data_IF_755312636253
#
_entry.id   IF_755312636253
#
_cell.length_a   1.000
_cell.length_b   1.000
_cell.length_c   1.000
_cell.angle_alpha   90.00
_cell.angle_beta   90.00
_cell.angle_gamma   90.00
#
_symmetry.space_group_name_H-M   'P 1'
#
loop_
_entity.id
_entity.type
_entity.pdbx_description
1 polymer ?
#
# COMPACT_ATOMS: atom_id res chain seq x y z
N UNK A 1 9.66 -1.73 -24.02
CA UNK A 1 9.43 -1.03 -22.62
C UNK A 1 8.35 -0.44 -22.38
N UNK A 2 7.83 0.08 -21.02
CA UNK A 2 6.57 0.78 -20.98
C UNK A 2 6.58 1.93 -21.82
N UNK A 3 5.23 2.32 -22.25
CA UNK A 3 5.41 3.52 -22.84
C UNK A 3 4.39 4.71 -22.19
N UNK A 4 2.86 3.85 -21.39
CA UNK A 4 2.21 4.98 -20.78
C UNK A 4 1.47 3.88 -19.47
N UNK A 5 0.96 4.93 -18.99
CA UNK A 5 0.29 4.44 -17.78
C UNK A 5 -1.40 5.28 -17.77
N UNK A 6 -2.32 4.68 -18.10
CA UNK A 6 -3.28 4.98 -17.90
C UNK A 6 -4.62 4.45 -16.23
N UNK A 7 -4.74 5.24 -15.63
CA UNK A 7 -5.29 4.42 -14.57
C UNK A 7 -6.68 5.74 -14.48
N UNK A 8 -8.12 4.91 -14.21
CA UNK A 8 -9.26 5.44 -13.95
C UNK A 8 -9.68 4.81 -12.41
N UNK A 9 -9.76 5.63 -11.88
CA UNK A 9 -9.85 5.64 -10.43
C UNK A 9 -11.50 5.74 -10.07
N UNK A 10 -12.97 4.63 -9.92
CA UNK A 10 -13.81 4.90 -9.30
C UNK A 10 -13.91 4.91 -8.22
N UNK A 11 -14.67 5.66 -7.03
CA UNK A 11 -14.85 5.89 -5.92
C UNK A 11 -16.29 5.76 -5.24
N UNK A 12 -16.75 4.76 -5.19
CA UNK A 12 -18.11 4.61 -4.51
C UNK A 12 -18.16 4.31 -3.28
N UNK A 13 -18.50 5.82 -2.31
CA UNK A 13 -18.49 5.74 -1.02
C UNK A 13 -17.14 5.45 -0.46
N UNK A 14 -17.19 4.29 0.37
CA UNK A 14 -16.10 3.74 1.32
C UNK A 14 -14.86 2.43 -0.20
N UNK A 15 -15.76 2.11 -1.34
CA UNK A 15 -15.33 1.61 -2.21
C UNK A 15 -14.36 1.90 -3.32
N UNK A 16 -13.24 1.23 -3.98
CA UNK A 16 -12.66 1.82 -4.84
C UNK A 16 -12.54 0.80 -5.96
N UNK A 17 -12.95 1.24 -7.22
CA UNK A 17 -12.73 0.42 -8.86
C UNK A 17 -11.28 0.65 -9.03
N UNK A 18 -10.21 0.05 -9.44
CA UNK A 18 -9.05 0.94 -9.96
C UNK A 18 -8.69 0.05 -11.86
N UNK A 19 -8.65 0.96 -12.65
CA UNK A 19 -8.93 0.32 -14.26
C UNK A 19 -7.39 0.49 -14.35
N UNK A 20 -6.30 -0.01 -14.28
CA UNK A 20 -4.92 0.03 -14.71
C UNK A 20 -4.85 -0.29 -16.55
N UNK A 21 -4.58 0.68 -17.24
CA UNK A 21 -4.00 0.26 -18.64
C UNK A 21 -2.32 0.37 -18.87
N UNK A 22 -1.39 -0.81 -19.01
CA UNK A 22 -0.06 -0.08 -19.08
C UNK A 22 0.10 -0.38 -20.65
N UNK A 23 0.81 0.04 -21.32
CA UNK A 23 0.67 0.11 -22.51
C UNK A 23 2.28 -0.52 -23.03
N UNK A 24 2.99 -1.29 -23.75
CA UNK A 24 4.29 -1.46 -24.05
C UNK A 24 4.52 -2.03 -25.35
N UNK A 25 5.80 -1.00 -25.81
CA UNK A 25 6.23 -1.61 -27.07
C UNK A 25 7.48 -2.25 -27.06
N UNK A 26 7.86 -3.14 -28.25
CA UNK A 26 9.48 -3.93 -28.19
C UNK A 26 9.37 -2.66 -29.11
N UNK A 27 10.59 -2.34 -28.43
CA UNK A 27 11.98 -1.53 -29.62
C UNK A 27 13.06 -1.90 -30.24
N UNK A 28 13.23 -2.99 -29.22
CA UNK A 28 14.39 -3.72 -29.86
C UNK A 28 14.52 -4.82 -30.97
N UNK A 29 15.46 -5.20 -31.66
CA UNK A 29 15.71 -5.70 -33.04
C UNK A 29 14.78 -7.08 -32.81
N UNK A 30 14.73 -7.33 -31.50
CA UNK A 30 14.55 -9.34 -31.23
C UNK A 30 13.35 -9.06 -30.55
N UNK A 31 13.07 -10.66 -30.61
CA UNK A 31 12.09 -11.10 -29.57
C UNK A 31 11.91 -10.80 -28.07
N UNK A 32 11.63 -10.21 -27.24
CA UNK A 32 12.01 -10.23 -25.86
C UNK A 32 10.37 -10.76 -25.23
N UNK A 33 11.14 -11.59 -24.41
CA UNK A 33 10.30 -12.67 -23.28
C UNK A 33 9.59 -11.41 -22.20
N UNK A 34 8.69 -11.07 -22.12
CA UNK A 34 7.73 -10.18 -21.35
C UNK A 34 7.36 -10.93 -19.97
N UNK A 35 7.59 -10.35 -19.11
CA UNK A 35 7.14 -10.72 -17.84
C UNK A 35 6.83 -8.95 -16.76
N UNK A 36 5.33 -8.98 -16.31
CA UNK A 36 5.01 -8.21 -16.13
C UNK A 36 4.58 -7.84 -14.55
N UNK A 37 5.36 -7.16 -13.91
CA UNK A 37 4.98 -7.24 -12.59
C UNK A 37 3.90 -5.80 -11.97
N UNK A 38 3.00 -6.40 -11.14
CA UNK A 38 2.05 -5.51 -10.67
C UNK A 38 1.80 -5.23 -8.99
N UNK A 39 2.50 -4.33 -8.13
CA UNK A 39 2.29 -4.07 -6.87
C UNK A 39 0.67 -4.05 -6.64
N UNK A 40 -0.36 -4.69 -5.95
CA UNK A 40 -1.42 -4.49 -5.47
C UNK A 40 -1.60 -4.22 -3.96
N UNK A 41 -2.26 -3.59 -3.75
CA UNK A 41 -2.49 -3.46 -2.15
C UNK A 41 -3.15 -4.97 -2.10
N UNK A 42 -2.70 -5.41 -0.70
CA UNK A 42 -2.44 -6.71 -0.14
C UNK A 42 -4.30 -7.01 0.05
N UNK A 43 -4.92 -6.15 0.99
CA UNK A 43 -6.18 -6.19 0.83
C UNK A 43 -7.55 -5.94 -0.98
N UNK A 44 -6.98 -5.60 -1.65
CA UNK A 44 -7.51 -5.82 -2.74
C UNK A 44 -7.84 -6.80 -3.06
N UNK A 45 -8.84 -6.83 -4.34
CA UNK A 45 -9.37 -8.22 -4.91
C UNK A 45 -9.50 -7.91 -6.62
N UNK A 46 -8.15 -8.65 -7.26
CA UNK A 46 -8.50 -8.71 -8.94
C UNK A 46 -10.11 -9.05 -9.15
N UNK A 47 -10.16 -8.09 -9.93
CA UNK A 47 -11.78 -8.70 -10.76
C UNK A 47 -12.18 -8.72 -12.10
N UNK A 48 -10.96 -8.42 -12.92
CA UNK A 48 -10.87 -8.69 -14.14
C UNK A 48 -9.19 -8.11 -14.73
N UNK A 49 -8.38 -9.56 -15.16
CA UNK A 49 -7.35 -8.61 -16.28
C UNK A 49 -7.25 -9.39 -17.94
N UNK A 50 -6.80 -8.47 -18.58
CA UNK A 50 -6.99 -8.45 -20.02
C UNK A 50 -5.48 -8.40 -20.73
N UNK A 51 -4.97 -8.94 -21.69
CA UNK A 51 -3.92 -8.27 -22.73
C UNK A 51 -4.55 -8.29 -23.86
N UNK A 52 -4.15 -7.09 -24.85
CA UNK A 52 -4.03 -7.27 -26.45
C UNK A 52 -2.27 -7.46 -26.78
N UNK A 53 -1.93 -8.19 -27.65
CA UNK A 53 -0.83 -8.16 -28.26
C UNK A 53 -1.17 -8.70 -29.82
N UNK A 54 -0.87 -7.09 -30.36
CA UNK A 54 -0.70 -7.04 -31.66
C UNK A 54 -1.97 -7.82 -32.11
N UNK A 55 -2.57 -8.27 -32.48
CA UNK A 55 -3.71 -8.22 -33.11
C UNK A 55 -4.82 -10.35 -31.73
N UNK A 56 -4.16 -10.02 -30.77
CA UNK A 56 -4.32 -11.48 -30.42
C UNK A 56 -5.09 -10.48 -29.20
N UNK A 57 -6.43 -10.58 -28.39
CA UNK A 57 -7.03 -10.39 -27.16
C UNK A 57 -6.89 -11.91 -26.48
N UNK A 58 -6.88 -11.72 -25.05
CA UNK A 58 -6.06 -12.67 -24.08
C UNK A 58 -7.24 -12.19 -23.18
N UNK A 59 -8.28 -12.76 -22.08
CA UNK A 59 -8.97 -12.73 -20.77
C UNK A 59 -9.10 -13.72 -20.19
N UNK A 60 -8.26 -13.39 -18.88
CA UNK A 60 -7.71 -14.01 -18.42
C UNK A 60 -9.16 -14.97 -17.20
N UNK A 61 -8.84 -15.76 -16.91
CA UNK A 61 -10.30 -16.96 -16.73
C UNK A 61 -9.37 -17.59 -15.23
N UNK A 62 -10.78 -16.78 -13.96
CA UNK A 62 -9.95 -17.34 -12.51
C UNK A 62 -10.60 -18.60 -12.56
N UNK A 63 -8.80 -18.97 -11.80
CA UNK A 63 -9.18 -20.63 -11.86
C UNK A 63 -7.98 -21.53 -10.03
N UNK A 64 -8.26 -21.58 -9.69
CA UNK A 64 -7.93 -22.53 -8.23
C UNK A 64 -6.53 -22.68 -8.58
N UNK A 65 -5.57 -22.16 -7.72
CA UNK A 65 -3.79 -21.79 -8.02
C UNK A 65 -2.95 -22.84 -9.06
N UNK A 66 -3.28 -24.19 -7.95
CA UNK A 66 -2.71 -25.44 -8.50
C UNK A 66 -2.88 -26.02 -9.76
N UNK A 67 -4.41 -25.70 -10.16
CA UNK A 67 -5.15 -26.27 -11.65
C UNK A 67 -4.64 -25.66 -12.72
N UNK A 68 -4.46 -23.83 -12.70
CA UNK A 68 -4.55 -22.73 -13.35
C UNK A 68 -2.45 -23.20 -13.67
N UNK A 69 -1.29 -23.24 -12.60
CA UNK A 69 -0.51 -24.16 -12.99
C UNK A 69 -0.23 -25.05 -13.87
N UNK A 70 -0.70 -26.24 -13.64
CA UNK A 70 -0.95 -27.50 -14.21
C UNK A 70 -1.23 -27.16 -15.33
N UNK A 71 -2.12 -26.79 -16.03
CA UNK A 71 -3.04 -26.39 -17.21
C UNK A 71 -2.14 -25.26 -18.27
N UNK A 72 -1.04 -24.32 -17.43
CA UNK A 72 -0.13 -23.55 -18.25
C UNK A 72 0.87 -24.57 -18.73
N UNK A 73 1.30 -25.29 -17.87
CA UNK A 73 2.72 -26.30 -17.95
C UNK A 73 2.21 -27.19 -18.64
N UNK A 74 1.02 -28.03 -19.38
CA UNK A 74 0.53 -28.65 -20.30
C UNK A 74 0.20 -27.87 -21.41
N UNK A 75 0.23 -26.51 -21.84
CA UNK A 75 0.06 -26.22 -22.28
C UNK A 75 1.31 -25.89 -23.16
N UNK A 76 2.42 -25.41 -22.14
CA UNK A 76 3.94 -24.63 -22.31
C UNK A 76 4.29 -26.29 -23.38
N UNK A 77 4.23 -27.40 -22.85
CA UNK A 77 4.97 -28.43 -23.09
C UNK A 77 4.75 -29.04 -24.28
N UNK A 78 3.11 -28.68 -24.65
CA UNK A 78 2.44 -29.22 -25.80
C UNK A 78 2.67 -28.36 -27.03
N UNK A 79 3.77 -27.34 -26.77
CA UNK A 79 4.29 -26.02 -27.60
C UNK A 79 3.11 -24.88 -27.72
N UNK A 80 1.80 -25.06 -26.97
CA UNK A 80 0.93 -23.53 -27.35
C UNK A 80 1.63 -22.47 -26.74
N UNK A 81 0.95 -21.02 -26.75
CA UNK A 81 1.66 -20.38 -26.47
C UNK A 81 0.74 -19.80 -25.17
N UNK A 82 1.11 -20.16 -23.38
CA UNK A 82 0.20 -19.84 -22.66
C UNK A 82 0.38 -18.23 -21.73
N UNK A 83 -0.35 -18.06 -21.34
CA UNK A 83 -0.55 -17.22 -20.59
C UNK A 83 -0.76 -17.22 -18.85
N UNK A 84 -0.14 -16.98 -17.96
CA UNK A 84 -0.01 -17.29 -16.35
C UNK A 84 -0.08 -15.76 -15.58
N UNK A 85 -1.31 -15.43 -14.96
CA UNK A 85 -1.22 -14.50 -13.78
C UNK A 85 -1.79 -15.07 -12.39
N UNK A 86 -0.66 -14.83 -11.85
CA UNK A 86 -0.53 -15.42 -10.45
C UNK A 86 -0.06 -14.41 -9.48
N UNK A 87 -0.29 -14.63 -8.36
CA UNK A 87 -0.13 -13.98 -7.02
C UNK A 87 1.36 -14.00 -6.16
N UNK A 88 2.36 -13.68 -6.13
CA UNK A 88 3.47 -14.54 -5.54
C UNK A 88 3.34 -15.22 -4.51
N UNK A 89 3.99 -16.07 -4.00
CA UNK A 89 3.90 -16.86 -2.87
C UNK A 89 4.80 -16.27 -1.78
N UNK A 90 5.90 -15.30 -1.86
CA UNK A 90 6.74 -14.40 -1.16
C UNK A 90 6.37 -13.57 -0.72
N UNK A 91 5.35 -12.95 -1.59
CA UNK A 91 4.66 -11.32 -1.36
C UNK A 91 3.02 -11.32 -1.88
N UNK A 92 1.99 -11.78 -1.26
CA UNK A 92 0.98 -11.66 -1.87
C UNK A 92 0.48 -9.75 -2.14
N UNK A 93 0.90 -8.74 -2.43
CA UNK A 93 0.64 -7.63 -3.03
C UNK A 93 1.60 -7.32 -3.82
N UNK A 94 2.24 -8.67 -5.09
CA UNK A 94 2.91 -8.83 -6.15
C UNK A 94 1.65 -9.31 -7.29
N UNK A 95 1.20 -9.60 -8.34
CA UNK A 95 0.77 -9.98 -9.37
C UNK A 95 1.97 -9.93 -10.65
N UNK A 96 2.39 -11.03 -10.91
CA UNK A 96 3.21 -11.63 -12.17
C UNK A 96 2.47 -11.93 -13.09
N UNK A 97 2.73 -11.11 -14.35
CA UNK A 97 1.93 -11.75 -15.58
C UNK A 97 3.22 -12.28 -16.80
N UNK A 98 3.48 -13.63 -17.14
CA UNK A 98 4.36 -14.32 -18.02
C UNK A 98 3.50 -14.19 -19.40
N UNK A 99 4.21 -13.41 -20.26
CA UNK A 99 3.23 -12.88 -21.46
C UNK A 99 4.19 -13.87 -22.57
N UNK A 100 5.38 -14.44 -22.15
CA UNK A 100 5.70 -15.13 -23.17
C UNK A 100 6.62 -14.28 -24.44
N UNK A 101 6.91 -14.49 -25.61
CA UNK A 101 7.25 -13.57 -26.01
C UNK A 101 6.92 -12.47 -27.39
N UNK A 102 7.38 -11.40 -26.88
CA UNK A 102 6.73 -9.75 -28.15
C UNK A 102 7.69 -9.90 -28.73
N UNK A 103 7.52 -9.99 -29.59
CA UNK A 103 8.11 -9.75 -31.17
C UNK A 103 8.65 -8.48 -31.20
N UNK A 104 10.20 -7.87 -32.24
CA UNK A 104 10.09 -7.21 -32.26
C UNK A 104 9.12 -5.71 -32.83
N UNK A 105 9.04 -4.44 -32.47
CA UNK A 105 8.26 -3.71 -32.95
C UNK A 105 6.60 -3.65 -32.71
N UNK A 106 6.41 -4.51 -32.33
CA UNK A 106 5.12 -5.29 -31.47
C UNK A 106 4.63 -4.30 -30.36
N UNK A 107 3.37 -4.31 -30.16
CA UNK A 107 3.23 -3.11 -28.71
C UNK A 107 2.02 -4.53 -28.58
N UNK A 108 2.02 -4.16 -26.61
CA UNK A 108 1.44 -5.34 -25.83
C UNK A 108 0.19 -4.01 -24.75
N UNK A 109 -1.39 -3.91 -24.41
CA UNK A 109 -1.53 -3.28 -23.82
C UNK A 109 -1.99 -4.36 -22.78
N UNK A 110 -1.83 -4.33 -21.34
CA UNK A 110 -2.34 -4.81 -20.65
C UNK A 110 -3.54 -3.68 -19.47
N UNK A 111 -4.41 -4.73 -19.39
CA UNK A 111 -5.79 -4.37 -18.47
C UNK A 111 -5.79 -5.27 -17.07
N UNK A 112 -5.73 -4.10 -16.17
CA UNK A 112 -6.29 -4.64 -14.90
C UNK A 112 -7.24 -4.00 -14.14
N UNK A 113 -7.97 -4.46 -13.80
CA UNK A 113 -9.00 -3.83 -12.97
C UNK A 113 -9.06 -4.64 -11.19
N UNK A 114 -9.40 -4.10 -10.13
CA UNK A 114 -9.27 -4.38 -9.21
C UNK A 114 -10.45 -3.41 -8.35
N UNK A 115 -10.64 -4.11 -7.09
CA UNK A 115 -11.58 -3.52 -6.23
C UNK A 115 -10.79 -3.06 -4.96
N UNK A 116 -10.70 -2.60 -4.16
CA UNK A 116 -10.32 -2.14 -2.22
C UNK A 116 -11.08 -1.60 -1.78
N UNK A 117 -11.08 -1.59 -0.50
CA UNK A 117 -11.50 -1.02 0.30
C UNK A 117 -10.82 0.51 0.67
N UNK A 118 -11.24 2.00 1.03
CA UNK A 118 -10.73 2.92 1.61
C UNK A 118 -10.47 3.15 3.09
N UNK A 119 -9.49 3.02 3.69
CA UNK A 119 -9.33 3.27 5.41
C UNK A 119 -9.72 4.82 5.50
N UNK A 120 -10.42 5.27 6.69
CA UNK A 120 -10.56 6.32 7.02
C UNK A 120 -9.43 6.80 7.77
N UNK A 121 -9.14 8.05 7.33
CA UNK A 121 -7.98 8.13 8.43
C UNK A 121 -8.84 9.39 9.74
N UNK A 122 -7.78 9.64 10.39
CA UNK A 122 -7.89 9.87 11.70
C UNK A 122 -8.36 12.18 11.51
N UNK A 123 -8.39 12.24 10.40
CA UNK A 123 -8.84 13.62 9.85
C UNK A 123 -10.14 13.44 9.04
N UNK A 124 -10.89 12.21 8.93
CA UNK A 124 -11.60 11.77 8.45
C UNK A 124 -11.54 11.85 6.78
N UNK A 125 -10.81 12.02 6.13
CA UNK A 125 -10.14 12.22 4.79
C UNK A 125 -10.39 10.48 4.13
N UNK A 126 -10.41 9.80 3.24
CA UNK A 126 -10.95 8.66 2.73
C UNK A 126 -9.58 8.74 1.50
N UNK A 127 -8.62 7.79 1.93
CA UNK A 127 -7.45 7.48 1.45
C UNK A 127 -7.43 6.38 0.66
N UNK A 128 -6.93 6.64 -0.51
CA UNK A 128 -6.43 6.26 -1.98
C UNK A 128 -4.95 6.20 -2.57
N UNK A 129 -4.06 4.93 -2.19
CA UNK A 129 -2.68 5.46 -2.41
C UNK A 129 -2.56 4.48 -4.15
N UNK A 130 -2.28 5.32 -5.33
CA UNK A 130 -1.65 4.60 -6.52
C UNK A 130 -0.56 4.13 -6.04
N UNK A 131 0.34 3.42 -6.01
CA UNK A 131 1.79 2.76 -6.24
C UNK A 131 2.63 3.13 -7.37
N UNK A 132 3.20 4.64 -7.12
CA UNK A 132 3.73 4.83 -8.53
C UNK A 132 5.56 4.48 -8.69
N UNK A 133 6.06 4.35 -7.51
CA UNK A 133 7.29 3.68 -7.24
C UNK A 133 7.37 2.93 -6.97
N UNK A 134 7.95 1.77 -7.79
CA UNK A 134 8.16 0.48 -7.04
C UNK A 134 9.90 0.26 -6.38
N UNK A 135 9.65 0.16 -5.23
CA UNK A 135 11.11 -0.10 -4.82
C UNK A 135 10.96 -1.13 -4.43
N UNK A 136 12.65 -1.56 -4.30
CA UNK A 136 13.30 -2.79 -4.38
C UNK A 136 12.67 -3.14 -2.59
N UNK A 137 12.40 -4.80 -2.58
CA UNK A 137 12.08 -4.95 -1.13
C UNK A 137 13.39 -5.67 -0.37
N UNK A 138 12.92 -5.60 0.77
CA UNK A 138 14.19 -6.48 1.54
C UNK A 138 14.02 -7.71 1.51
N UNK A 139 15.39 -8.82 1.23
CA UNK A 139 15.01 -10.42 1.14
C UNK A 139 16.16 -10.56 2.28
N UNK A 140 15.55 -11.48 3.21
CA UNK A 140 16.39 -12.20 4.03
C UNK A 140 17.41 -12.94 3.36
N UNK A 141 18.90 -13.30 3.91
CA UNK A 141 19.83 -13.79 3.74
C UNK A 141 19.00 -15.60 3.53
N UNK A 142 18.93 -16.38 2.50
CA UNK A 142 18.53 -17.69 3.09
C UNK A 142 17.53 -17.97 2.20
N UNK A 143 16.99 -17.05 1.71
CA UNK A 143 15.37 -17.59 0.95
C UNK A 143 15.57 -18.12 -0.10
N UNK A 144 15.34 -19.16 -0.80
CA UNK A 144 15.41 -20.33 -2.21
C UNK A 144 14.02 -19.76 -2.52
N UNK A 145 13.70 -18.82 -4.11
CA UNK A 145 12.77 -18.89 -4.92
C UNK A 145 12.95 -18.43 -5.82
N UNK A 146 12.27 -17.88 -6.76
CA UNK A 146 12.55 -17.05 -8.21
C UNK A 146 12.74 -15.62 -7.63
N UNK A 147 13.43 -14.62 -8.34
CA UNK A 147 14.00 -13.50 -7.88
C UNK A 147 12.86 -13.06 -8.71
N UNK A 148 12.09 -12.30 -8.26
CA UNK A 148 11.43 -11.11 -8.77
C UNK A 148 12.20 -9.89 -8.59
N UNK A 149 13.20 -9.50 -9.55
CA UNK A 149 14.19 -8.36 -9.47
C UNK A 149 13.37 -7.36 -10.03
N UNK A 150 12.72 -6.23 -8.82
CA UNK A 150 12.32 -4.71 -9.42
C UNK A 150 13.52 -3.90 -9.76
N UNK A 151 13.73 -3.89 -10.81
CA UNK A 151 14.47 -2.55 -11.66
C UNK A 151 14.11 -1.29 -11.02
N UNK A 152 14.34 -0.92 -10.24
CA UNK A 152 13.60 0.68 -9.94
C UNK A 152 14.21 1.27 -10.96
N UNK A 153 13.74 1.91 -11.79
CA UNK A 153 14.06 2.64 -12.87
C UNK A 153 14.18 4.32 -11.92
N UNK A 154 15.26 4.85 -12.48
CA UNK A 154 15.06 6.50 -11.49
C UNK A 154 14.09 7.43 -12.00
N UNK A 155 13.89 8.00 -11.38
CA UNK A 155 12.55 8.93 -11.55
C UNK A 155 12.55 10.05 -12.80
N UNK A 156 14.23 10.28 -12.79
CA UNK A 156 14.51 11.10 -13.97
C UNK A 156 15.07 10.42 -15.29
N UNK A 157 15.17 9.07 -15.54
CA UNK A 157 14.86 8.59 -16.48
C UNK A 157 13.76 7.68 -16.94
N UNK A 158 12.47 8.13 -16.33
CA UNK A 158 11.73 7.30 -16.46
C UNK A 158 10.77 7.31 -18.09
N UNK A 159 11.16 6.90 -18.87
CA UNK A 159 10.26 6.37 -20.84
C UNK A 159 9.01 6.66 -20.75
N UNK A 160 7.97 6.61 -19.89
CA UNK A 160 6.70 7.04 -19.88
C UNK A 160 5.64 7.61 -19.23
N UNK A 161 4.59 8.10 -19.36
CA UNK A 161 3.40 9.03 -18.93
C UNK A 161 2.75 8.36 -17.86
N UNK A 162 2.52 8.90 -16.75
CA UNK A 162 0.84 8.71 -16.59
C UNK A 162 -0.30 9.65 -16.48
N UNK A 163 -1.15 8.97 -16.46
CA UNK A 163 -2.57 9.77 -16.83
C UNK A 163 -3.66 8.96 -15.86
N UNK A 164 -3.95 9.81 -15.07
CA UNK A 164 -4.94 9.30 -14.05
C UNK A 164 -6.18 10.37 -13.36
N UNK A 165 -7.53 9.58 -13.49
CA UNK A 165 -8.66 10.30 -13.66
C UNK A 165 -9.13 9.44 -12.44
N UNK A 166 -10.29 10.43 -11.83
CA UNK A 166 -10.40 9.93 -10.77
C UNK A 166 -12.32 10.04 -10.78
N UNK A 167 -13.00 9.49 -10.22
CA UNK A 167 -14.96 9.62 -10.51
C UNK A 167 -14.99 9.57 -8.94
N UNK A 168 -15.63 10.07 -8.00
CA UNK A 168 -16.05 10.11 -7.07
C UNK A 168 -17.71 10.28 -7.03
N UNK A 169 -18.16 8.81 -6.55
CA UNK A 169 -19.84 8.87 -5.95
C UNK A 169 -20.07 8.37 -4.54
N UNK A 170 -21.00 9.48 -3.66
CA UNK A 170 -21.17 8.80 -2.57
C UNK A 170 -22.78 9.86 -2.21
N UNK A 171 -23.37 9.21 -1.60
CA UNK A 171 -24.25 9.02 -0.65
C UNK A 171 -24.94 10.66 -0.14
N UNK A 172 -23.46 11.08 0.50
CA UNK A 172 -23.04 12.58 0.91
C UNK A 172 -22.12 13.65 -0.23
N UNK A 173 -22.25 14.90 0.54
CA UNK A 173 -21.93 15.71 -0.50
C UNK A 173 -20.43 15.59 -0.68
N UNK A 174 -19.65 15.91 -1.54
CA UNK A 174 -18.35 15.89 -1.54
C UNK A 174 -17.93 17.45 -0.92
N UNK A 175 -17.05 17.02 0.20
CA UNK A 175 -16.33 18.51 0.61
C UNK A 175 -15.01 19.19 -0.13
N UNK A 176 -14.16 18.57 -0.43
CA UNK A 176 -12.80 18.49 -1.09
C UNK A 176 -11.91 17.36 -1.64
N UNK A 177 -11.55 17.35 -2.51
CA UNK A 177 -10.66 16.45 -2.46
C UNK A 177 -8.94 16.43 -2.56
N UNK A 178 -8.34 16.10 -1.66
CA UNK A 178 -6.64 16.44 -1.36
C UNK A 178 -5.81 15.48 -2.18
N UNK A 179 -4.26 15.46 -3.04
CA UNK A 179 -3.62 14.93 -3.18
C UNK A 179 -2.34 15.06 -2.77
N UNK A 180 -1.32 14.24 -2.62
CA UNK A 180 0.57 14.31 -2.36
C UNK A 180 1.29 15.49 -3.57
N UNK A 181 -0.16 15.04 -5.09
CA UNK A 181 0.05 15.73 -6.63
C UNK A 181 -0.57 16.29 -7.15
N UNK A 182 0.24 17.33 -7.86
CA UNK A 182 -0.78 18.79 -8.10
C UNK A 182 -2.00 18.25 -9.19
N UNK A 183 -3.22 18.32 -9.00
CA UNK A 183 -4.21 18.23 -9.18
C UNK A 183 -4.96 19.08 -10.35
N UNK A 184 -5.64 18.90 -11.33
CA UNK A 184 -6.56 19.73 -12.03
C UNK A 184 -7.69 20.36 -11.22
N UNK A 185 -8.63 21.15 -11.33
CA UNK A 185 -9.52 21.24 -10.35
C UNK A 185 -10.91 20.54 -10.59
N UNK A 186 -11.24 20.58 -9.13
CA UNK A 186 -12.45 19.36 -8.82
C UNK A 186 -13.84 19.87 -9.69
N UNK A 187 -14.57 18.94 -10.41
CA UNK A 187 -15.48 19.38 -11.09
C UNK A 187 -16.83 18.69 -10.80
N UNK A 188 -17.46 19.58 -9.70
CA UNK A 188 -18.61 18.92 -9.85
C UNK A 188 -19.80 18.39 -10.88
N UNK A 189 -20.51 16.86 -10.87
CA UNK A 189 -21.33 16.65 -12.37
C UNK A 189 -22.56 16.78 -11.96
N UNK A 190 -22.86 17.21 -10.40
CA UNK A 190 -24.28 17.77 -9.92
C UNK A 190 -24.23 18.54 -9.00
N UNK A 191 -25.41 19.55 -8.93
CA UNK A 191 -25.57 20.36 -7.90
C UNK A 191 -25.70 20.39 -6.09
N UNK A 192 -26.06 18.98 -6.21
CA UNK A 192 -26.07 18.44 -4.73
C UNK A 192 -24.27 17.80 -3.95
N UNK A 193 -23.64 17.67 -5.33
CA UNK A 193 -21.77 17.69 -5.03
C UNK A 193 -21.93 16.37 -4.75
N UNK A 194 -22.81 15.29 -4.96
CA UNK A 194 -22.59 13.59 -4.71
C UNK A 194 -21.75 13.17 -5.57
N UNK A 195 -21.43 13.75 -6.53
CA UNK A 195 -20.59 12.59 -7.83
C UNK A 195 -19.55 14.45 -8.02
N UNK A 196 -18.21 13.58 -8.30
CA UNK A 196 -17.17 14.70 -8.73
C UNK A 196 -16.16 14.09 -9.64
N UNK A 197 -15.63 14.92 -10.58
CA UNK A 197 -14.17 14.50 -11.20
C UNK A 197 -13.57 15.20 -10.90
N UNK A 198 -11.91 14.89 -11.06
CA UNK A 198 -10.50 15.28 -11.32
C UNK A 198 -9.25 14.38 -12.11
N UNK A 199 -8.75 15.15 -12.00
CA UNK A 199 -7.27 14.35 -12.80
C UNK A 199 -6.35 14.77 -12.58
N UNK A 200 -5.35 13.80 -12.28
CA UNK A 200 -3.63 14.47 -12.10
C UNK A 200 -3.13 15.24 -13.07
N UNK A 201 -2.69 16.60 -12.76
CA UNK A 201 -1.93 17.43 -13.46
C UNK A 201 -0.83 16.69 -14.79
N UNK A 202 -0.47 17.41 -15.63
CA UNK A 202 0.29 16.34 -16.46
C UNK A 202 1.74 16.37 -16.14
N UNK A 203 2.67 15.44 -16.18
CA UNK A 203 4.21 15.97 -16.31
C UNK A 203 4.63 15.02 -14.44
N UNK A 204 4.20 13.86 -14.06
CA UNK A 204 3.95 13.34 -12.68
C UNK A 204 5.66 12.67 -13.00
N UNK A 205 6.34 13.05 -11.80
CA UNK A 205 7.86 12.70 -11.95
C UNK A 205 8.37 11.48 -11.69
N UNK A 206 7.05 10.28 -10.56
CA UNK A 206 7.58 8.87 -10.47
C UNK A 206 8.31 9.17 -9.52
N UNK A 207 8.35 10.33 -8.42
CA UNK A 207 9.34 10.50 -7.25
C UNK A 207 8.49 10.34 -6.20
N UNK A 208 7.27 9.77 -6.17
CA UNK A 208 6.29 9.94 -5.36
C UNK A 208 5.12 9.08 -5.70
N UNK A 209 4.35 8.37 -4.79
CA UNK A 209 3.16 7.63 -4.95
C UNK A 209 1.99 8.87 -5.20
N UNK A 210 0.93 8.16 -5.84
CA UNK A 210 -0.49 9.18 -5.70
C UNK A 210 -0.95 8.97 -4.90
N UNK A 211 -1.16 9.54 -4.17
CA UNK A 211 -2.14 9.86 -2.89
C UNK A 211 -3.37 10.58 -3.19
N UNK A 212 -5.05 10.54 -2.81
CA UNK A 212 -5.81 10.66 -3.00
C UNK A 212 -6.38 10.40 -1.69
N UNK A 213 -6.99 11.92 -1.09
CA UNK A 213 -7.93 11.54 0.28
C UNK A 213 -9.40 12.62 0.24
N UNK A 214 -10.30 11.70 0.16
CA UNK A 214 -11.91 12.45 -0.28
C UNK A 214 -12.28 12.66 1.53
N UNK A 215 -13.23 13.71 1.35
CA UNK A 215 -13.36 14.30 2.34
C UNK A 215 -15.01 14.17 2.02
N UNK A 216 -15.70 13.98 3.22
CA UNK A 216 -17.42 14.16 2.61
C UNK A 216 -18.08 14.81 3.75
N UNK A 217 -18.78 15.14 3.37
CA UNK A 217 -19.56 15.96 4.73
C UNK A 217 -20.33 15.17 5.26
N UNK A 218 -19.98 15.34 6.86
CA UNK A 218 -21.33 14.26 7.54
C UNK A 218 -21.01 13.03 7.53
N UNK A 219 -19.46 12.74 7.53
CA UNK A 219 -19.01 11.70 7.43
C UNK A 219 -19.36 10.53 8.87
N UNK A 220 -19.20 11.05 9.79
CA UNK A 220 -19.85 10.57 10.44
C UNK A 220 -21.71 9.91 10.59
N UNK A 221 -22.32 10.30 10.24
CA UNK A 221 -23.36 9.65 9.40
C UNK A 221 -23.47 8.41 9.33
N UNK A 222 -24.51 6.88 9.94
CA UNK A 222 -24.52 5.76 9.24
C UNK A 222 -25.20 6.04 7.51
N UNK A 223 -24.20 4.89 6.46
CA UNK A 223 -24.76 5.35 5.27
C UNK A 223 -24.74 3.55 4.93
N UNK A 224 -25.97 3.42 4.21
CA UNK A 224 -26.05 2.30 3.51
C UNK A 224 -26.42 2.24 1.92
N UNK A 225 -25.47 1.15 0.88
CA UNK A 225 -25.34 1.49 -0.09
C UNK A 225 -26.30 0.23 -0.80
N UNK A 226 -26.91 0.02 -1.61
CA UNK A 226 -27.61 -1.05 -2.30
C UNK A 226 -26.69 -1.22 -3.57
N UNK A 227 -26.33 -2.65 -3.93
CA UNK A 227 -26.12 -2.76 -5.31
C UNK A 227 -27.08 -3.93 -5.55
N UNK A 228 -27.30 -3.68 -6.74
CA UNK A 228 -28.52 -4.84 -7.65
C UNK A 228 -27.99 -5.79 -7.56
N UNK A 229 -28.30 -6.93 -7.62
CA UNK A 229 -28.03 -8.05 -8.31
C UNK A 229 -27.96 -8.04 -10.08
N UNK A 230 -26.50 -8.66 -10.66
CA UNK A 230 -26.59 -8.84 -12.19
C UNK A 230 -28.35 -9.45 -12.56
N UNK A 231 -28.91 -8.74 -13.34
CA UNK A 231 -30.03 -9.12 -14.23
C UNK A 231 -29.71 -10.14 -15.17
N UNK A 232 -28.74 -10.69 -15.50
CA UNK A 232 -28.35 -11.92 -16.06
C UNK A 232 -27.87 -12.83 -14.84
N UNK A 233 -27.67 -12.56 -13.81
CA UNK A 233 -27.64 -14.35 -13.23
C UNK A 233 -28.58 -14.86 -12.25
N UNK A 234 -28.42 -15.80 -11.98
CA UNK A 234 -29.22 -16.72 -11.48
C UNK A 234 -29.82 -16.23 -10.01
N UNK A 235 -31.74 -16.10 -10.08
CA UNK A 235 -31.83 -15.43 -8.78
C UNK A 235 -31.87 -16.27 -7.65
N UNK A 236 -31.19 -16.34 -6.20
CA UNK A 236 -30.58 -16.94 -4.75
C UNK A 236 -29.38 -17.47 -5.79
N UNK A 237 -28.57 -16.72 -6.58
CA UNK A 237 -26.96 -17.00 -6.52
C UNK A 237 -26.33 -15.54 -5.85
N UNK A 238 -25.34 -15.44 -5.63
CA UNK A 238 -24.37 -14.51 -5.03
C UNK A 238 -24.28 -13.15 -6.09
N UNK A 239 -24.24 -13.46 -7.06
CA UNK A 239 -24.39 -12.72 -8.34
C UNK A 239 -25.90 -12.09 -8.20
N UNK A 240 -27.20 -13.10 -8.48
CA UNK A 240 -28.04 -11.93 -8.70
C UNK A 240 -28.91 -12.10 -7.51
N UNK A 241 -28.62 -11.72 -6.48
CA UNK A 241 -29.13 -11.41 -5.43
C UNK A 241 -28.55 -9.67 -5.16
N UNK A 242 -29.34 -8.66 -4.29
CA UNK A 242 -29.10 -7.18 -4.19
C UNK A 242 -28.04 -7.74 -2.67
N UNK A 243 -26.96 -7.24 -2.67
CA UNK A 243 -25.97 -6.83 -1.78
C UNK A 243 -26.25 -5.10 -0.84
N UNK A 244 -26.01 -5.16 0.42
CA UNK A 244 -26.41 -4.14 1.20
C UNK A 244 -24.82 -3.91 1.76
N UNK A 245 -23.93 -3.15 1.42
CA UNK A 245 -22.89 -2.26 2.45
C UNK A 245 -23.06 -1.04 3.33
N UNK A 246 -23.16 -1.44 4.78
CA UNK A 246 -23.58 -0.31 5.76
C UNK A 246 -22.12 -0.09 6.39
N UNK A 247 -21.76 1.24 6.42
CA UNK A 247 -20.89 2.10 6.58
C UNK A 247 -20.72 2.94 8.40
N UNK A 248 -20.32 2.31 8.92
CA UNK A 248 -20.77 3.19 10.43
C UNK A 248 -19.47 3.37 11.23
N UNK A 249 -19.51 4.68 10.91
CA UNK A 249 -18.41 5.78 11.43
C UNK A 249 -18.49 6.56 12.62
N UNK A 250 -18.89 6.35 13.63
CA UNK A 250 -19.68 7.43 14.70
C UNK A 250 -18.12 8.01 15.07
N UNK A 251 -18.45 9.62 15.37
CA UNK A 251 -17.88 10.11 15.95
C UNK A 251 -18.22 10.35 17.61
N UNK A 252 -17.08 10.00 18.64
CA UNK A 252 -17.63 9.77 19.86
C UNK A 252 -16.85 11.35 20.45
N UNK A 253 -17.61 11.82 21.80
CA UNK A 253 -17.27 12.69 22.22
C UNK A 253 -16.54 13.13 22.73
N UNK A 254 -15.78 14.49 22.84
CA UNK A 254 -13.92 14.32 23.19
C UNK A 254 -14.07 14.00 24.70
N UNK A 255 -15.02 13.77 25.76
CA UNK A 255 -15.05 13.50 27.21
C UNK A 255 -14.89 11.78 27.35
N UNK A 256 -15.31 11.07 26.48
CA UNK A 256 -15.07 9.52 26.18
C UNK A 256 -13.69 9.25 25.35
N UNK A 257 -13.55 10.32 24.46
CA UNK A 257 -12.08 9.95 23.84
C UNK A 257 -10.92 10.12 24.83
N UNK A 258 -10.96 11.14 25.42
CA UNK A 258 -10.18 11.68 26.22
C UNK A 258 -9.80 11.08 27.65
N UNK A 259 -10.76 9.83 28.04
CA UNK A 259 -10.31 9.08 28.93
C UNK A 259 -9.77 7.74 28.64
N UNK A 260 -9.75 7.62 27.12
CA UNK A 260 -9.29 6.29 26.69
C UNK A 260 -7.36 7.30 26.28
N UNK A 261 -7.24 7.85 25.56
CA UNK A 261 -6.21 8.72 25.09
C UNK A 261 -5.01 8.73 26.32
N UNK A 262 -5.46 9.11 27.47
CA UNK A 262 -4.71 9.01 28.10
C UNK A 262 -3.99 8.02 29.12
N UNK A 263 -4.64 6.35 28.20
CA UNK A 263 -3.97 5.34 28.70
C UNK A 263 -3.69 4.31 28.22
N UNK A 264 -2.21 4.48 27.88
CA UNK A 264 -1.66 3.63 27.01
C UNK A 264 -0.48 2.78 27.25
N UNK A 265 0.69 1.85 27.07
CA UNK A 265 1.87 1.51 26.99
C UNK A 265 1.96 1.19 25.88
N UNK A 266 3.30 2.36 25.35
CA UNK A 266 3.59 2.70 24.05
C UNK A 266 5.10 2.03 24.07
N UNK A 267 5.24 0.74 23.06
CA UNK A 267 6.45 0.19 23.20
C UNK A 267 7.33 0.65 21.71
N UNK A 268 8.16 1.10 22.01
CA UNK A 268 9.00 1.46 20.46
C UNK A 268 10.01 0.28 20.39
N UNK A 269 10.07 -0.33 19.36
CA UNK A 269 10.75 -1.01 18.48
C UNK A 269 11.65 -0.61 17.42
N UNK A 270 12.98 -0.25 17.49
CA UNK A 270 14.03 0.68 16.70
C UNK A 270 14.82 -0.42 16.48
N UNK A 271 15.30 -0.64 15.03
CA UNK A 271 16.40 -1.07 14.22
C UNK A 271 17.70 -0.56 14.28
N UNK A 272 18.83 -1.37 14.45
CA UNK A 272 19.78 -0.81 15.08
C UNK A 272 20.65 -1.58 14.10
N UNK A 273 20.80 -2.40 13.03
CA UNK A 273 21.12 -3.17 12.22
C UNK A 273 22.22 -2.35 10.83
N UNK A 274 23.39 -2.83 10.68
CA UNK A 274 23.90 -2.23 9.75
C UNK A 274 23.69 -1.25 8.61
N UNK A 275 22.29 -2.04 7.95
CA UNK A 275 21.91 -1.22 6.98
C UNK A 275 21.19 -0.26 7.27
N UNK A 276 21.12 0.62 8.43
CA UNK A 276 20.68 1.61 9.07
C UNK A 276 21.81 2.49 9.04
N UNK A 277 23.00 2.29 8.59
CA UNK A 277 24.33 3.03 8.63
C UNK A 277 23.96 3.37 6.91
N UNK A 278 23.00 3.09 6.17
CA UNK A 278 23.11 3.56 5.32
C UNK A 278 22.46 5.00 4.88
N UNK A 279 23.24 6.10 3.65
CA UNK A 279 22.27 7.15 3.40
C UNK A 279 20.84 6.55 2.97
N UNK A 280 20.10 7.82 3.50
CA UNK A 280 18.66 7.68 2.91
C UNK A 280 18.56 7.65 1.55
N UNK A 281 19.07 8.47 1.01
CA UNK A 281 19.16 8.87 -0.06
C UNK A 281 20.36 9.47 -0.78
N UNK A 282 20.67 8.89 -2.32
CA UNK A 282 22.13 9.43 -2.57
C UNK A 282 22.33 10.77 -2.71
N UNK A 283 21.79 11.77 -2.32
CA UNK A 283 22.27 13.23 -2.80
C UNK A 283 22.09 13.76 -1.45
N UNK A 284 22.32 13.14 -0.34
CA UNK A 284 22.67 13.62 1.09
C UNK A 284 23.29 12.72 2.02
N UNK A 285 24.80 12.16 1.57
CA UNK A 285 25.14 11.27 2.50
C UNK A 285 25.16 11.46 3.93
N UNK A 286 25.28 12.73 4.27
CA UNK A 286 24.81 12.87 5.97
C UNK A 286 23.81 12.17 6.83
N UNK A 287 22.89 12.59 6.10
CA UNK A 287 21.90 11.68 6.69
C UNK A 287 21.42 10.20 6.49
N UNK A 288 21.62 9.38 7.24
CA UNK A 288 21.43 8.24 7.52
C UNK A 288 20.32 7.64 8.10
N UNK A 289 19.93 6.50 7.57
CA UNK A 289 18.31 5.96 8.31
C UNK A 289 18.45 6.00 9.66
N UNK A 290 19.62 5.66 10.31
CA UNK A 290 19.66 5.45 11.89
C UNK A 290 19.45 7.52 12.60
N UNK A 291 20.24 8.17 11.76
CA UNK A 291 19.90 9.52 12.42
C UNK A 291 18.17 10.08 12.16
N UNK A 292 17.48 9.75 11.28
CA UNK A 292 16.39 10.03 10.76
C UNK A 292 15.73 8.91 11.72
N UNK A 293 15.76 7.42 11.86
CA UNK A 293 15.01 6.94 13.15
C UNK A 293 14.94 7.50 14.26
N UNK A 294 16.28 8.01 14.68
CA UNK A 294 16.21 8.95 16.05
C UNK A 294 15.56 10.19 16.11
N UNK A 295 15.90 10.46 15.31
CA UNK A 295 15.20 12.17 15.08
C UNK A 295 13.21 11.90 15.03
N UNK A 296 12.70 11.11 14.37
CA UNK A 296 11.15 10.28 14.31
C UNK A 296 10.94 9.88 15.65
N UNK A 297 11.94 8.99 16.57
CA UNK A 297 11.99 8.44 18.00
C UNK A 297 11.91 9.57 18.99
N UNK A 298 12.93 10.62 18.91
CA UNK A 298 12.18 11.99 19.88
C UNK A 298 11.38 12.72 19.59
N UNK A 299 11.02 12.93 18.13
CA UNK A 299 9.49 13.56 17.77
C UNK A 299 8.57 12.57 18.49
N UNK A 300 8.50 11.48 18.28
CA UNK A 300 7.07 10.78 19.09
C UNK A 300 7.36 10.66 20.56
N UNK A 301 8.54 10.34 21.45
CA UNK A 301 8.77 11.12 22.34
C UNK A 301 8.14 11.85 23.31
N UNK A 302 8.22 13.17 22.59
CA UNK A 302 7.89 14.30 22.46
C UNK A 302 6.47 14.60 22.71
N UNK A 303 5.99 13.70 22.10
CA UNK A 303 3.90 13.60 21.24
C UNK A 303 3.22 12.44 22.79
N UNK A 304 4.37 12.25 23.06
CA UNK A 304 3.46 10.63 23.79
C UNK A 304 2.55 11.84 25.05
N UNK A 305 1.31 10.95 25.46
CA UNK A 305 0.05 11.64 25.86
C UNK A 305 0.76 11.70 27.58
N UNK A 306 0.34 12.77 28.71
CA UNK A 306 0.87 12.67 29.52
C UNK A 306 -0.09 11.52 30.71
N UNK A 307 0.62 10.67 31.51
CA UNK A 307 0.26 9.71 32.42
C UNK A 307 0.39 8.07 31.60
N UNK A 308 0.53 8.19 30.81
CA UNK A 308 0.93 6.89 29.52
C UNK A 308 1.98 6.41 30.27
N UNK A 309 2.38 5.16 29.98
CA UNK A 309 3.64 3.94 30.12
C UNK A 309 4.46 4.07 28.54
N UNK A 310 5.71 3.93 28.51
CA UNK A 310 6.13 3.41 27.55
C UNK A 310 7.70 3.30 28.22
N UNK A 311 8.75 2.23 26.92
CA UNK A 311 9.45 1.86 26.85
C UNK A 311 10.06 1.80 25.15
N UNK A 312 11.33 2.02 25.32
CA UNK A 312 12.17 1.59 24.22
C UNK A 312 13.09 0.37 24.16
N UNK A 313 12.43 -0.80 22.85
CA UNK A 313 13.91 -1.71 22.59
C UNK A 313 14.41 -1.34 21.54
N UNK A 314 15.44 -1.96 21.42
CA UNK A 314 16.37 -1.66 20.03
C UNK A 314 16.80 -3.12 19.69
N UNK A 315 17.06 -3.49 18.33
CA UNK A 315 17.32 -4.86 17.99
C UNK A 315 18.42 -4.88 16.42
N UNK A 316 19.03 -6.00 16.93
CA UNK A 316 20.08 -5.71 15.20
C UNK A 316 20.43 -7.64 15.75
N UNK A 317 21.45 -7.88 15.76
CA UNK A 317 21.82 -9.36 15.98
C UNK A 317 21.26 -9.68 17.34
N UNK A 318 21.26 -9.05 18.54
CA UNK A 318 21.10 -9.05 19.87
C UNK A 318 19.95 -7.78 20.04
N UNK A 319 19.17 -7.94 20.94
CA UNK A 319 18.12 -6.88 21.59
C UNK A 319 18.73 -6.08 23.02
N UNK A 320 18.58 -4.83 22.56
CA UNK A 320 18.40 -3.91 24.04
C UNK A 320 17.36 -3.47 24.69
N UNK A 321 17.42 -2.37 25.88
CA UNK A 321 15.91 -1.95 26.27
C UNK A 321 16.63 -1.07 26.99
N UNK A 322 16.36 0.37 27.14
CA UNK A 322 16.32 1.31 27.86
C UNK A 322 15.73 1.06 29.46
N UNK A 323 14.26 0.95 29.41
CA UNK A 323 14.11 0.39 31.09
C UNK A 323 13.78 -1.26 30.58
N UNK A 324 13.94 -1.67 32.44
CA UNK A 324 13.74 -3.17 32.69
C UNK A 324 12.37 -3.33 32.33
N UNK A 325 11.14 -2.70 32.41
CA UNK A 325 9.99 -2.48 32.46
C UNK A 325 9.60 -1.22 31.88
N UNK A 326 8.24 -1.32 31.40
CA UNK A 326 7.30 0.17 30.86
C UNK A 326 7.50 0.69 31.85
N UNK A 327 7.74 2.25 31.74
CA UNK A 327 7.95 3.29 33.13
C UNK A 327 6.36 4.10 32.55
N UNK A 328 6.43 5.04 34.03
CA UNK A 328 5.14 5.66 33.98
C UNK A 328 5.75 7.22 32.63
N UNK A 329 5.45 7.76 31.99
CA UNK A 329 6.09 9.42 31.12
C UNK A 329 5.83 10.37 32.08
N UNK A 330 6.99 10.55 32.49
CA UNK A 330 7.38 11.95 33.22
C UNK A 330 8.69 12.68 32.47
N UNK A 331 8.63 13.81 33.15
CA UNK A 331 10.01 14.77 32.84
C UNK A 331 11.41 13.80 33.14
N UNK A 332 11.62 13.11 33.92
CA UNK A 332 12.47 12.56 34.39
C UNK A 332 13.19 11.07 33.70
N UNK A 333 11.84 10.36 33.07
CA UNK A 333 12.20 9.57 32.82
C UNK A 333 12.24 9.58 31.15
N UNK A 334 11.77 10.68 30.50
CA UNK A 334 11.71 11.53 29.31
C UNK A 334 13.27 11.47 28.89
N UNK A 335 13.88 12.49 30.11
CA UNK A 335 15.01 13.15 29.97
C UNK A 335 16.26 11.48 30.08
N UNK A 336 16.07 10.59 30.56
CA UNK A 336 16.96 9.26 30.76
C UNK A 336 16.35 8.82 29.55
N UNK A 337 15.43 8.61 28.38
CA UNK A 337 15.36 7.93 27.68
C UNK A 337 15.56 8.54 25.62
N UNK A 338 15.76 10.38 25.91
CA UNK A 338 16.55 11.06 25.45
C UNK A 338 17.87 11.15 25.27
N UNK A 339 18.29 11.04 26.73
CA UNK A 339 19.92 10.95 26.57
C UNK A 339 20.62 9.30 25.79
N UNK A 340 19.84 8.62 26.22
CA UNK A 340 20.29 7.28 25.28
C UNK A 340 19.57 7.09 23.84
N UNK A 341 18.69 7.82 23.51
CA UNK A 341 18.03 8.03 22.29
C UNK A 341 19.28 8.55 21.21
N UNK A 342 20.22 9.91 21.88
CA UNK A 342 20.86 10.86 21.38
C UNK A 342 22.00 10.02 20.81
N UNK A 343 22.42 8.95 21.65
CA UNK A 343 23.72 8.31 21.64
C UNK A 343 23.42 6.87 20.74
N UNK A 344 22.53 7.08 19.71
CA UNK A 344 22.09 5.36 19.63
C UNK A 344 22.58 5.45 18.20
N UNK A 345 23.26 4.23 17.80
CA UNK A 345 24.44 3.80 16.41
C UNK A 345 23.57 2.89 15.59
N UNK A 346 24.05 2.44 14.34
CA UNK A 346 23.48 0.99 13.85
C UNK A 346 24.65 0.11 13.89
N UNK A 347 25.05 -0.30 15.30
CA UNK A 347 26.05 -0.91 15.67
C UNK A 347 25.61 -2.72 16.22
N UNK A 348 24.30 -2.63 16.13
CA UNK A 348 23.50 -4.15 16.39
C UNK A 348 24.04 -5.65 15.47
N UNK A 349 24.51 -4.75 14.25
CA UNK A 349 24.80 -5.99 13.09
C UNK A 349 23.92 -6.23 12.66
N UNK A 350 22.91 -7.47 12.57
CA UNK A 350 22.17 -7.81 12.17
C UNK A 350 20.90 -7.66 12.37
N UNK A 351 19.63 -8.24 11.49
CA UNK A 351 17.76 -7.83 12.18
C UNK A 351 17.28 -8.83 12.34
N UNK A 352 17.69 -9.37 13.33
CA UNK A 352 16.74 -10.22 14.25
C UNK A 352 15.54 -9.53 15.42
N UNK A 353 14.62 -9.41 14.73
CA UNK A 353 13.27 -8.89 14.98
C UNK A 353 12.27 -9.83 16.33
N UNK A 354 12.57 -11.50 15.92
CA UNK A 354 11.77 -12.74 16.95
C UNK A 354 11.77 -12.13 18.07
N UNK A 355 12.97 -12.67 18.65
CA UNK A 355 13.48 -12.16 20.62
C UNK A 355 13.06 -10.75 21.03
N UNK A 356 13.04 -9.87 20.76
CA UNK A 356 12.54 -8.24 21.42
C UNK A 356 11.25 -8.89 21.64
N UNK A 357 10.51 -9.34 20.03
CA UNK A 357 8.66 -9.23 20.21
C UNK A 357 8.84 -10.44 21.29
N UNK A 358 9.08 -11.47 21.19
CA UNK A 358 9.17 -12.62 22.04
C UNK A 358 9.57 -12.12 23.50
N UNK A 359 10.32 -11.36 24.08
CA UNK A 359 10.47 -10.61 24.85
C UNK A 359 9.25 -9.69 25.71
N UNK A 360 8.96 -8.56 24.94
CA UNK A 360 8.10 -7.56 24.54
C UNK A 360 6.78 -8.36 25.11
N UNK A 361 6.09 -9.38 24.47
CA UNK A 361 4.93 -10.05 24.47
C UNK A 361 4.56 -11.11 25.82
N UNK A 362 5.97 -11.62 26.03
CA UNK A 362 6.61 -12.11 27.86
C UNK A 362 5.93 -11.34 28.74
N UNK A 363 6.39 -9.75 28.87
CA UNK A 363 5.83 -8.99 29.78
C UNK A 363 4.67 -8.46 30.12
N UNK A 364 4.08 -8.50 31.25
CA UNK A 364 2.76 -8.28 32.28
C UNK A 364 2.31 -7.33 31.40
N UNK A 365 1.05 -7.13 30.96
CA UNK A 365 0.24 -6.25 30.53
C UNK A 365 0.17 -5.01 31.62
N UNK A 366 0.03 -3.77 31.82
CA UNK A 366 -0.19 -3.07 32.38
C UNK A 366 -1.75 -2.36 32.42
N UNK A 367 -2.37 -2.85 33.97
CA UNK A 367 -3.47 -2.66 34.19
C UNK A 367 -4.38 -2.18 33.62
N UNK A 368 -5.57 -1.76 32.81
CA UNK A 368 -5.99 -0.34 32.29
C UNK A 368 -5.38 0.53 31.03
N UNK A 369 -4.04 -0.21 30.70
CA UNK A 369 -2.82 0.81 29.81
C UNK A 369 -2.93 -0.80 28.71
N UNK A 370 -3.68 0.04 28.02
CA UNK A 370 -3.74 -1.36 26.49
C UNK A 370 -2.04 -0.90 26.14
N UNK A 371 -1.47 -2.34 25.51
CA UNK A 371 -0.04 -1.92 24.84
C UNK A 371 -0.28 -1.79 23.34
N UNK A 372 0.80 -1.08 23.01
CA UNK A 372 0.23 -0.48 21.60
C UNK A 372 2.38 -0.41 20.99
#
# INVERSE_FOLDING_TARGET
PLKSIEVDLEVRDHVATVVSTLNYKNQEDKPLEAVFVFPLPGDAAVCHFSAQIGQTHIVAEVKEKQQAREEYDDALSSGQQAFLLEESEQSPDIFSLSVGSLPPGESASIRLEYVTELAVQADDGLRFCLPAVLNPRYQPQGSEGPRVQVSSVPASLVPYSLSFSVQVSSPRPICKVESSCSLEPLQYLNSDQTQATLKLAAGHKFDRDVEVLIYYKDAHQPTAVVEAGQASAQPGSLMGDPVVMVSLYPEFPQSVMSSLSSSGEFVFLMDRSGSMSCPINYGNPQETRITSARDTLLLLLKSLPMGCYFNIYSFGSSFEHIFPKSVEYNEKTMEEAVKKVEVMDSNLGGTEILQPLQHIYSQPCIPKQPRQ
#
